data_IF_255812659437
#
_entry.id   IF_255812659437
#
_cell.length_a   1.000
_cell.length_b   1.000
_cell.length_c   1.000
_cell.angle_alpha   90.00
_cell.angle_beta   90.00
_cell.angle_gamma   90.00
#
_symmetry.space_group_name_H-M   'P 1'
#
loop_
_entity.id
_entity.type
_entity.pdbx_description
1 polymer ?
#
# COMPACT_ATOMS: atom_id res chain seq x y z
N UNK A 1 -24.42 -64.32 -17.25
CA UNK A 1 -25.08 -62.93 -16.10
C UNK A 1 -23.57 -62.91 -15.34
N UNK A 2 -23.37 -61.52 -16.59
CA UNK A 2 -24.01 -59.78 -15.71
C UNK A 2 -23.97 -59.56 -14.36
N UNK A 3 -23.03 -58.60 -13.81
CA UNK A 3 -23.17 -57.14 -14.10
C UNK A 3 -21.73 -56.58 -13.62
N UNK A 4 -21.05 -56.01 -14.46
CA UNK A 4 -20.72 -54.27 -13.87
C UNK A 4 -21.23 -53.81 -12.68
N UNK A 5 -20.52 -53.31 -12.21
CA UNK A 5 -20.53 -51.88 -11.97
C UNK A 5 -18.98 -51.49 -11.31
N UNK A 6 -18.66 -50.78 -12.18
CA UNK A 6 -18.07 -48.86 -11.60
C UNK A 6 -16.62 -49.11 -10.80
N UNK A 7 -15.78 -49.52 -11.47
CA UNK A 7 -14.22 -48.22 -10.96
C UNK A 7 -14.41 -47.40 -10.81
N UNK A 8 -14.76 -46.19 -9.67
CA UNK A 8 -15.14 -45.08 -9.06
C UNK A 8 -13.70 -44.39 -9.98
N UNK A 9 -13.61 -43.65 -10.92
CA UNK A 9 -11.96 -43.03 -11.10
C UNK A 9 -11.93 -41.98 -10.17
N UNK A 10 -11.59 -41.87 -9.02
CA UNK A 10 -11.08 -40.78 -8.36
C UNK A 10 -10.25 -40.20 -9.44
N UNK A 11 -11.02 -38.85 -10.13
CA UNK A 11 -10.28 -37.79 -10.85
C UNK A 11 -9.11 -37.37 -9.82
N UNK A 12 -7.77 -37.21 -10.11
CA UNK A 12 -7.18 -36.09 -9.19
C UNK A 12 -7.39 -34.97 -9.13
N UNK A 13 -7.68 -34.43 -7.93
CA UNK A 13 -8.31 -33.17 -8.30
C UNK A 13 -7.07 -31.69 -8.59
N UNK A 14 -7.01 -31.50 -10.14
CA UNK A 14 -5.79 -31.19 -10.41
C UNK A 14 -5.92 -29.45 -10.11
N UNK A 15 -7.02 -28.87 -8.67
CA UNK A 15 -6.76 -27.71 -8.22
C UNK A 15 -5.73 -27.36 -7.80
N UNK A 16 -4.59 -25.84 -8.30
CA UNK A 16 -3.66 -25.38 -8.04
C UNK A 16 -3.71 -25.82 -6.59
N UNK A 17 -2.80 -26.03 -5.76
CA UNK A 17 -2.89 -24.94 -4.60
C UNK A 17 -3.65 -23.76 -4.12
N UNK A 18 -4.43 -23.48 -3.66
CA UNK A 18 -4.81 -22.16 -3.26
C UNK A 18 -3.28 -21.37 -3.03
N UNK A 19 -2.97 -20.39 -3.28
CA UNK A 19 -2.26 -19.60 -3.13
C UNK A 19 -2.32 -19.08 -1.62
N UNK A 20 -1.07 -20.05 -1.41
CA UNK A 20 -0.64 -20.03 0.07
C UNK A 20 -0.71 -18.77 0.96
N UNK A 21 0.40 -17.49 -0.01
CA UNK A 21 0.99 -16.68 0.56
C UNK A 21 -0.22 -15.64 0.81
N UNK A 22 -0.31 -14.81 2.02
CA UNK A 22 -1.07 -13.49 2.23
C UNK A 22 -0.87 -12.51 1.67
N UNK A 23 -1.61 -11.64 1.20
CA UNK A 23 -1.43 -10.42 -0.04
C UNK A 23 -0.70 -9.56 0.26
N UNK A 24 -0.48 -9.28 1.96
CA UNK A 24 0.17 -8.64 2.20
C UNK A 24 1.86 -8.81 1.76
N UNK A 25 2.57 -10.09 2.35
CA UNK A 25 3.53 -10.38 2.16
C UNK A 25 4.42 -10.15 0.98
N UNK A 26 3.09 -10.16 0.12
CA UNK A 26 3.46 -9.67 -1.48
C UNK A 26 3.48 -8.26 -1.81
N UNK A 27 3.54 -7.36 -1.45
CA UNK A 27 4.18 -6.00 -1.38
C UNK A 27 5.38 -5.49 -1.69
N UNK A 28 5.93 -5.49 -2.55
CA UNK A 28 7.01 -4.77 -2.67
C UNK A 28 8.16 -3.74 -1.59
N UNK A 29 9.20 -4.86 -1.15
CA UNK A 29 9.80 -3.55 0.03
C UNK A 29 9.92 -2.34 0.06
N UNK A 30 9.55 -1.39 -1.02
CA UNK A 30 9.27 0.00 -0.68
C UNK A 30 7.91 0.53 -0.57
N UNK A 31 6.98 -0.32 -0.80
CA UNK A 31 5.41 -0.30 0.15
C UNK A 31 5.91 0.01 1.87
N UNK A 32 6.77 -1.17 2.37
CA UNK A 32 7.43 -1.32 3.61
C UNK A 32 8.07 -0.24 4.28
N UNK A 33 8.78 0.34 3.52
CA UNK A 33 9.91 1.23 4.00
C UNK A 33 9.06 2.56 3.95
N UNK A 34 8.52 3.06 2.60
CA UNK A 34 7.25 3.89 2.60
C UNK A 34 5.93 4.73 3.48
N UNK A 35 5.23 3.25 3.72
CA UNK A 35 4.19 3.72 4.56
C UNK A 35 4.48 3.98 5.69
N UNK A 36 4.99 3.18 6.65
CA UNK A 36 5.43 3.35 8.01
C UNK A 36 5.27 5.50 8.51
N UNK A 37 6.44 5.86 7.51
CA UNK A 37 6.71 7.23 7.26
C UNK A 37 5.24 7.80 7.09
N UNK A 38 4.50 7.82 6.16
CA UNK A 38 3.25 8.17 5.90
C UNK A 38 2.14 7.87 7.10
N UNK A 39 2.18 6.58 7.74
CA UNK A 39 1.09 6.45 8.60
C UNK A 39 1.46 7.42 9.78
N UNK A 40 3.28 7.40 10.10
CA UNK A 40 3.64 8.36 10.83
C UNK A 40 3.46 10.18 10.65
N UNK A 41 3.30 10.62 9.31
CA UNK A 41 3.08 11.82 9.13
C UNK A 41 1.42 12.25 9.36
N UNK A 42 0.53 11.30 8.65
CA UNK A 42 -0.83 10.97 8.52
C UNK A 42 -1.16 11.39 10.84
N UNK A 43 -0.42 10.48 11.56
CA UNK A 43 -0.99 10.55 13.09
C UNK A 43 -0.23 12.15 13.63
N UNK A 44 0.92 12.56 12.68
CA UNK A 44 1.14 13.90 13.41
C UNK A 44 0.14 14.85 13.26
N UNK A 45 -0.47 15.05 12.38
CA UNK A 45 -1.47 15.99 11.55
C UNK A 45 -3.09 15.51 12.21
N UNK A 46 -3.28 14.31 12.52
CA UNK A 46 -4.38 14.16 13.48
C UNK A 46 -4.12 14.77 14.87
N UNK A 47 -4.23 16.01 14.97
CA UNK A 47 -4.18 16.24 16.48
C UNK A 47 -5.59 16.69 16.98
N UNK A 48 -6.26 16.45 18.10
CA UNK A 48 -7.65 16.76 18.88
C UNK A 48 -7.42 18.63 18.57
N UNK A 49 -6.51 19.07 18.68
CA UNK A 49 -6.18 20.53 19.14
C UNK A 49 -5.95 21.30 17.45
N UNK A 50 -5.21 20.58 16.78
CA UNK A 50 -5.29 20.85 15.56
C UNK A 50 -5.67 20.09 14.40
N UNK A 51 -7.10 20.27 14.37
CA UNK A 51 -7.50 19.67 13.34
C UNK A 51 -7.28 19.60 11.52
N UNK A 52 -5.93 18.94 11.37
CA UNK A 52 -5.34 19.52 10.58
C UNK A 52 -5.21 19.01 9.07
N UNK A 53 -7.13 18.33 9.20
CA UNK A 53 -7.42 17.92 7.66
C UNK A 53 -9.26 18.56 7.86
N UNK A 54 -9.79 19.45 8.95
CA UNK A 54 -11.08 19.59 9.37
C UNK A 54 -11.23 20.52 8.44
N UNK A 55 -12.41 20.23 7.29
CA UNK A 55 -13.30 18.70 6.93
C UNK A 55 -12.44 18.11 6.22
N UNK A 56 -11.34 18.83 5.15
CA UNK A 56 -10.51 18.27 4.36
C UNK A 56 -9.02 18.81 4.25
N UNK A 57 -7.68 17.88 4.03
CA UNK A 57 -6.68 18.82 3.79
C UNK A 57 -6.64 19.52 2.29
N UNK A 58 -6.35 20.88 2.30
CA UNK A 58 -6.00 21.83 1.13
C UNK A 58 -5.16 20.98 -0.14
N UNK A 59 -5.01 21.29 -1.10
CA UNK A 59 -3.92 20.50 -2.06
C UNK A 59 -2.57 21.00 -2.01
N UNK A 60 -2.87 22.20 -1.23
CA UNK A 60 -1.68 22.19 -1.14
C UNK A 60 -0.25 21.77 0.19
N UNK A 61 -1.57 21.81 0.92
CA UNK A 61 -0.70 20.94 2.20
C UNK A 61 -0.37 19.33 1.98
N UNK A 62 -1.18 18.48 1.02
CA UNK A 62 -0.93 17.56 0.69
C UNK A 62 0.06 17.22 -0.01
N UNK A 63 0.41 18.47 -1.07
CA UNK A 63 1.60 18.50 -1.66
C UNK A 63 2.83 19.13 -0.57
N UNK A 64 2.99 19.94 -0.04
CA UNK A 64 4.10 19.93 1.17
C UNK A 64 4.14 18.46 2.14
N UNK A 65 2.91 17.75 2.56
CA UNK A 65 3.56 16.41 3.14
C UNK A 65 4.29 15.55 1.84
N UNK A 66 3.75 15.28 1.21
CA UNK A 66 4.03 14.37 0.51
C UNK A 66 5.76 15.14 -0.14
N UNK A 67 5.96 15.93 -0.17
CA UNK A 67 7.70 16.67 -0.30
C UNK A 67 8.32 16.60 0.96
N UNK A 68 7.52 16.79 2.20
CA UNK A 68 8.25 16.03 2.97
C UNK A 68 8.68 14.51 3.43
N UNK A 69 7.74 14.23 3.41
CA UNK A 69 7.73 12.24 3.28
C UNK A 69 8.36 12.06 1.84
N UNK A 70 8.86 12.22 0.96
CA UNK A 70 9.44 12.08 -0.21
C UNK A 70 11.27 12.58 0.63
N UNK A 71 11.46 13.35 1.16
CA UNK A 71 12.39 13.80 1.42
C UNK A 71 13.24 12.96 2.78
N UNK A 72 12.13 12.30 3.39
CA UNK A 72 12.58 11.68 4.52
C UNK A 72 12.73 10.31 4.17
N UNK A 73 12.40 9.88 3.48
CA UNK A 73 12.31 8.28 2.59
C UNK A 73 13.29 8.34 2.22
N UNK A 74 13.77 9.22 0.83
CA UNK A 74 14.76 9.24 0.11
C UNK A 74 16.29 9.49 1.25
N UNK A 75 16.16 9.76 2.07
CA UNK A 75 17.07 9.61 3.50
C UNK A 75 17.60 8.54 4.21
N UNK A 76 15.99 8.15 4.36
CA UNK A 76 16.20 6.67 5.17
C UNK A 76 16.78 5.48 4.56
N UNK A 77 16.05 5.39 3.03
CA UNK A 77 16.26 4.14 2.36
C UNK A 77 17.59 4.24 1.77
N UNK A 78 17.97 5.50 1.51
CA UNK A 78 19.29 5.67 0.27
C UNK A 78 18.60 5.11 -1.23
N UNK A 79 16.91 5.06 -1.71
CA UNK A 79 17.06 5.31 -2.56
C UNK A 79 16.81 6.24 -3.39
N UNK A 80 18.10 6.48 -4.33
CA UNK A 80 18.03 7.38 -5.55
C UNK A 80 17.22 6.70 -6.35
N UNK A 81 16.04 6.43 -7.05
CA UNK A 81 15.35 6.22 -8.15
C UNK A 81 16.19 7.42 -9.00
N UNK A 82 17.12 6.61 -9.39
CA UNK A 82 18.18 6.77 -10.53
C UNK A 82 18.25 7.26 -11.43
N UNK A 83 18.51 8.55 -11.96
CA UNK A 83 18.14 9.00 -13.75
C UNK A 83 16.88 9.53 -13.94
N UNK A 84 16.90 11.17 -13.35
CA UNK A 84 15.34 11.66 -14.03
C UNK A 84 13.97 11.66 -14.36
N UNK A 85 13.63 10.35 -14.57
CA UNK A 85 12.31 9.76 -14.83
C UNK A 85 11.84 9.11 -13.33
N UNK A 86 12.64 8.40 -12.46
CA UNK A 86 12.21 7.77 -11.37
C UNK A 86 11.38 8.91 -10.52
N UNK A 87 12.21 9.69 -10.28
CA UNK A 87 12.27 10.82 -9.11
C UNK A 87 10.62 11.23 -8.81
N UNK A 88 9.65 10.48 -10.29
CA UNK A 88 8.15 10.97 -10.35
C UNK A 88 7.21 10.14 -9.71
N UNK A 89 7.95 8.50 -10.18
CA UNK A 89 7.41 7.22 -9.07
C UNK A 89 7.15 7.40 -7.96
N UNK A 90 8.36 7.16 -7.04
CA UNK A 90 8.48 7.45 -5.63
C UNK A 90 7.77 8.71 -5.35
N UNK A 91 7.78 9.80 -5.68
CA UNK A 91 6.60 10.91 -5.31
C UNK A 91 5.53 10.70 -5.46
N UNK A 92 5.01 10.09 -6.18
CA UNK A 92 3.71 9.83 -6.65
C UNK A 92 3.51 8.38 -5.93
N UNK A 93 4.29 7.49 -5.73
CA UNK A 93 3.81 6.64 -4.49
C UNK A 93 3.21 7.12 -3.60
N UNK A 94 4.50 8.10 -3.23
CA UNK A 94 3.98 8.84 -1.96
C UNK A 94 3.00 9.45 -1.03
N UNK A 95 2.52 9.84 -2.65
CA UNK A 95 1.31 10.91 -2.72
C UNK A 95 -0.01 9.57 -2.63
N UNK A 96 -0.24 8.56 -3.66
CA UNK A 96 -1.29 7.97 -3.09
C UNK A 96 -1.27 6.96 -1.95
N UNK A 97 -0.31 6.87 -1.30
CA UNK A 97 -0.24 6.12 -0.32
C UNK A 97 -0.90 7.51 1.00
N UNK A 98 -0.35 8.48 1.10
CA UNK A 98 -1.27 9.78 1.92
C UNK A 98 -2.22 9.77 1.30
N UNK A 99 -2.79 10.13 0.30
CA UNK A 99 -4.11 10.25 0.38
C UNK A 99 -5.37 9.10 0.31
N UNK A 100 -4.58 7.22 0.29
CA UNK A 100 -5.45 6.59 0.68
C UNK A 100 -5.67 6.18 2.25
N UNK A 101 -4.36 6.44 2.79
CA UNK A 101 -4.29 6.32 4.42
C UNK A 101 -4.88 7.61 5.04
N UNK A 102 -4.97 8.93 4.14
CA UNK A 102 -5.65 9.80 4.86
C UNK A 102 -7.57 9.71 4.60
N UNK A 103 -7.71 9.02 3.40
CA UNK A 103 -8.96 8.09 3.10
C UNK A 103 -9.97 7.29 3.99
N UNK A 104 -8.67 5.79 4.12
CA UNK A 104 -9.27 5.57 5.31
C UNK A 104 -9.27 5.63 7.02
N UNK A 105 -8.47 6.80 7.13
CA UNK A 105 -8.63 7.20 8.70
C UNK A 105 -10.47 7.61 8.45
N UNK A 106 -11.04 8.26 7.71
CA UNK A 106 -12.15 9.03 7.63
C UNK A 106 -13.43 7.98 7.63
N UNK A 107 -13.21 6.62 6.99
CA UNK A 107 -13.88 5.68 6.75
C UNK A 107 -14.85 5.73 5.51
N UNK A 108 -13.63 6.33 4.33
CA UNK A 108 -13.94 6.46 2.87
C UNK A 108 -13.05 5.53 2.30
N UNK A 109 -13.48 4.26 1.83
CA UNK A 109 -12.57 3.32 1.57
C UNK A 109 -13.30 2.64 0.21
#
# INVERSE_FOLDING_TARGET
>A
MADDVKKQGCMPSYYPPCATEPLDVMYPDIYYQVYPVVKQYCEMYDNPSNPGCYPYPTRMTIEQMTTQIYQKVVVVTGYQLERQDGRGLLRSLVLILLIRELLRRRGSY
#
